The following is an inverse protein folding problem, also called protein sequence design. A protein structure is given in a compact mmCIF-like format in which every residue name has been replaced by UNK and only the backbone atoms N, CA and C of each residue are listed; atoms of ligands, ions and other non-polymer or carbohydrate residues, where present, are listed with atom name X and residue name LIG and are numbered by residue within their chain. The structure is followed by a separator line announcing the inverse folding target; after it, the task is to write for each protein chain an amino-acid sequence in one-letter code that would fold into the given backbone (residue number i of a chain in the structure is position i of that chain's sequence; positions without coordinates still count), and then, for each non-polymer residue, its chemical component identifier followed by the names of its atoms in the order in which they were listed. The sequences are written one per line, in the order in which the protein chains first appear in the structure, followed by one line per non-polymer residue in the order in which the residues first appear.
data_IF_937626314333
#
_entry.id   IF_937626314333
#
_cell.length_a   1.000
_cell.length_b   1.000
_cell.length_c   1.000
_cell.angle_alpha   90.00
_cell.angle_beta   90.00
_cell.angle_gamma   90.00
#
_symmetry.space_group_name_H-M   'P 1'
#
loop_
_entity.id
_entity.type
_entity.pdbx_description
1 polymer ?
#
# COMPACT_ATOMS: atom_id res chain seq x y z
N UNK A 1 -6.82 -36.58 -0.51
CA UNK A 1 -6.71 -35.24 -1.40
C UNK A 1 -5.95 -34.26 -1.06
N UNK A 2 -4.95 -34.09 -2.02
CA UNK A 2 -4.25 -33.18 -1.95
C UNK A 2 -4.12 -31.94 -2.31
N UNK A 3 -4.02 -30.57 -1.92
CA UNK A 3 -4.23 -29.36 -2.18
C UNK A 3 -3.01 -28.83 -3.18
N UNK A 4 -3.35 -28.57 -4.19
CA UNK A 4 -2.47 -28.01 -5.03
C UNK A 4 -2.04 -26.61 -4.77
N UNK A 5 -0.87 -26.18 -4.45
CA UNK A 5 -0.64 -24.59 -4.06
C UNK A 5 -0.74 -23.60 -5.24
N UNK A 6 -1.48 -22.53 -4.77
CA UNK A 6 -1.91 -21.63 -5.24
C UNK A 6 -0.86 -21.23 -6.14
N UNK A 7 -1.01 -21.51 -7.74
CA UNK A 7 0.31 -20.51 -8.19
C UNK A 7 0.80 -18.91 -7.97
N UNK A 8 1.63 -18.54 -7.77
CA UNK A 8 2.06 -17.61 -7.90
C UNK A 8 1.47 -16.95 -9.22
N UNK A 9 0.94 -15.77 -9.40
CA UNK A 9 0.69 -15.23 -10.48
C UNK A 9 1.15 -14.10 -10.89
N UNK A 10 2.51 -14.12 -11.46
CA UNK A 10 3.15 -13.23 -12.30
C UNK A 10 2.99 -12.84 -13.54
N UNK A 11 2.15 -12.07 -13.50
CA UNK A 11 1.58 -11.04 -14.63
C UNK A 11 2.44 -10.12 -14.72
N UNK A 12 3.71 -10.14 -15.68
CA UNK A 12 4.55 -9.33 -16.52
C UNK A 12 4.45 -8.96 -17.41
N UNK A 13 3.36 -7.80 -17.84
CA UNK A 13 3.56 -7.55 -19.74
C UNK A 13 3.82 -6.02 -19.39
N UNK A 14 4.75 -5.64 -19.48
CA UNK A 14 5.25 -5.13 -21.19
C UNK A 14 5.40 -3.97 -21.60
N UNK A 15 5.30 -2.67 -21.04
CA UNK A 15 6.06 -1.68 -21.53
C UNK A 15 6.16 -0.82 -20.54
N UNK A 16 7.98 -0.52 -20.61
CA UNK A 16 8.22 0.58 -19.94
C UNK A 16 9.81 0.31 -19.77
N UNK A 17 10.68 1.31 -20.67
CA UNK A 17 12.47 0.64 -20.91
C UNK A 17 12.95 0.64 -19.27
N UNK A 18 14.26 -0.21 -19.40
CA UNK A 18 15.14 0.09 -18.70
C UNK A 18 14.90 0.34 -17.47
N UNK A 19 13.96 -0.14 -16.27
CA UNK A 19 14.18 -0.13 -15.14
C UNK A 19 14.21 -1.27 -14.05
N UNK A 20 15.71 -1.44 -13.33
CA UNK A 20 15.87 -2.17 -12.52
C UNK A 20 15.08 -3.55 -12.19
N UNK A 21 15.02 -4.63 -12.96
CA UNK A 21 14.38 -5.67 -12.54
C UNK A 21 15.09 -6.95 -11.46
N UNK A 22 14.71 -6.32 -10.20
CA UNK A 22 15.10 -6.73 -8.81
C UNK A 22 13.44 -6.29 -8.16
N UNK A 23 13.36 -8.04 -7.37
CA UNK A 23 12.33 -8.30 -6.41
C UNK A 23 12.52 -6.85 -5.12
N UNK A 24 11.50 -6.23 -5.23
CA UNK A 24 11.51 -5.06 -4.00
C UNK A 24 12.41 -5.55 -2.81
N UNK A 25 13.08 -4.63 -2.30
CA UNK A 25 13.92 -5.10 -1.16
C UNK A 25 12.91 -5.36 0.20
N UNK A 26 12.70 -6.74 0.72
CA UNK A 26 11.62 -6.87 2.22
C UNK A 26 12.43 -6.23 3.03
N UNK A 27 11.86 -6.07 4.21
CA UNK A 27 11.76 -4.93 5.26
C UNK A 27 12.53 -4.16 5.04
N UNK A 28 12.24 -2.79 3.77
CA UNK A 28 12.42 -1.39 3.67
C UNK A 28 10.97 -0.73 3.64
N UNK A 29 11.29 0.31 4.93
CA UNK A 29 9.89 1.01 4.64
C UNK A 29 9.81 2.10 3.75
N UNK A 30 9.18 1.74 2.88
CA UNK A 30 8.46 3.30 1.94
C UNK A 30 7.63 4.11 2.80
N UNK A 31 7.60 5.43 1.65
CA UNK A 31 6.57 6.35 3.11
C UNK A 31 6.63 7.37 1.74
N UNK A 32 5.30 7.52 1.52
CA UNK A 32 4.52 8.98 0.43
C UNK A 32 4.34 10.03 2.29
N UNK A 33 5.01 11.23 1.01
CA UNK A 33 4.88 12.20 1.87
C UNK A 33 5.67 12.48 3.21
N UNK A 34 5.17 13.33 4.38
CA UNK A 34 5.98 13.08 5.74
C UNK A 34 5.03 13.52 6.86
N UNK A 35 5.09 13.08 7.92
CA UNK A 35 4.22 13.27 8.86
C UNK A 35 3.91 14.93 9.33
N UNK A 36 5.28 15.23 8.90
CA UNK A 36 4.74 16.96 9.44
C UNK A 36 3.96 17.60 8.32
N UNK A 37 4.04 17.18 6.93
CA UNK A 37 3.64 18.02 5.95
C UNK A 37 1.77 17.58 6.25
N UNK A 38 1.34 16.63 6.65
CA UNK A 38 0.15 15.83 7.16
C UNK A 38 -0.45 16.72 8.32
N UNK A 39 0.55 17.42 9.67
CA UNK A 39 -0.01 18.00 10.46
C UNK A 39 0.33 19.36 9.91
N UNK A 40 0.64 19.69 9.12
CA UNK A 40 0.32 21.30 8.51
C UNK A 40 -0.39 21.56 7.35
N UNK A 41 -1.41 20.69 7.48
CA UNK A 41 -2.95 20.30 6.82
C UNK A 41 -2.77 20.28 5.59
N UNK A 42 -1.66 19.58 4.71
CA UNK A 42 -1.48 18.79 3.62
C UNK A 42 -2.07 17.48 3.34
N UNK A 43 -3.41 17.79 3.51
CA UNK A 43 -4.53 16.67 2.85
C UNK A 43 -4.52 16.03 1.76
N UNK A 44 -4.17 16.26 0.46
CA UNK A 44 -4.24 15.86 -0.62
C UNK A 44 -3.03 15.99 -0.90
N UNK A 45 -2.54 14.35 -1.77
CA UNK A 45 -1.75 13.40 -1.96
C UNK A 45 -2.18 13.40 -3.28
N UNK A 46 -0.97 12.89 -4.10
CA UNK A 46 -1.26 12.78 -5.61
C UNK A 46 -1.28 11.40 -5.93
N UNK A 47 -0.18 10.58 -5.03
CA UNK A 47 -0.04 9.02 -4.95
C UNK A 47 -1.26 8.18 -5.24
N UNK A 48 -1.45 7.52 -5.68
CA UNK A 48 -2.47 6.52 -5.81
C UNK A 48 -2.19 5.00 -4.76
N UNK A 49 -3.68 4.52 -4.67
CA UNK A 49 -3.45 3.14 -3.70
C UNK A 49 -2.61 2.33 -4.98
N UNK A 50 -2.79 1.90 -5.96
CA UNK A 50 -2.45 1.19 -7.14
C UNK A 50 -0.48 1.24 -7.04
N UNK A 51 -0.05 2.88 -6.85
CA UNK A 51 1.27 2.91 -6.81
C UNK A 51 1.83 2.99 -5.62
N UNK A 52 1.28 2.97 -4.74
CA UNK A 52 1.64 2.27 -3.58
C UNK A 52 1.75 1.33 -2.66
N UNK A 53 1.01 0.41 -3.72
CA UNK A 53 0.77 -1.20 -3.31
C UNK A 53 2.51 -1.86 -4.13
N UNK A 54 2.78 -1.62 -4.95
CA UNK A 54 4.08 -1.25 -5.79
C UNK A 54 5.36 -1.40 -4.85
N UNK A 55 5.19 -0.53 -3.81
CA UNK A 55 6.35 -0.79 -2.54
C UNK A 55 5.92 -1.35 -1.27
N UNK A 56 5.00 -1.74 -1.00
CA UNK A 56 4.35 -3.06 0.00
C UNK A 56 3.55 -3.64 -0.26
N UNK A 57 3.41 -4.81 0.93
CA UNK A 57 1.73 -5.44 0.84
C UNK A 57 1.22 -5.14 2.50
N UNK A 58 1.98 -4.32 3.32
CA UNK A 58 1.65 -4.22 4.89
C UNK A 58 1.91 -2.75 5.10
N UNK A 59 1.09 -2.10 5.64
CA UNK A 59 1.10 -0.95 6.15
C UNK A 59 -0.01 -0.25 6.98
N UNK A 60 0.06 1.32 6.86
CA UNK A 60 -0.88 1.66 7.26
C UNK A 60 -0.79 3.68 6.85
N UNK A 61 -1.89 4.47 6.66
CA UNK A 61 -2.02 5.27 6.35
C UNK A 61 -3.23 6.11 6.41
N UNK A 62 -3.83 7.59 6.06
CA UNK A 62 -4.92 7.50 5.30
C UNK A 62 -5.22 8.17 4.44
N UNK A 63 -6.69 8.70 3.65
CA UNK A 63 -6.76 8.98 2.25
C UNK A 63 -6.82 10.46 2.24
N UNK A 64 -6.93 11.12 1.21
CA UNK A 64 -6.97 12.85 0.47
C UNK A 64 -8.27 13.49 1.62
N UNK A 65 -8.04 14.06 1.61
CA UNK A 65 -9.59 15.07 2.76
C UNK A 65 -9.01 14.40 4.26
N UNK A 66 -8.11 13.84 4.84
CA UNK A 66 -8.45 12.82 6.10
C UNK A 66 -9.79 12.22 6.16
N UNK A 67 -9.86 11.05 5.04
CA UNK A 67 -11.07 10.63 4.82
C UNK A 67 -10.56 9.35 5.44
N UNK A 68 -10.74 8.97 6.71
CA UNK A 68 -10.45 7.88 7.66
C UNK A 68 -9.46 7.30 7.77
N UNK A 69 -9.11 6.19 7.99
CA UNK A 69 -8.21 5.35 8.15
C UNK A 69 -7.74 4.50 7.41
N UNK A 70 -6.82 4.09 7.34
CA UNK A 70 -5.89 3.17 5.86
C UNK A 70 -4.97 2.09 6.97
N UNK A 71 -5.97 0.97 6.50
CA UNK A 71 -4.67 -0.22 6.32
C UNK A 71 -4.60 -1.12 6.04
N UNK A 72 -3.15 -1.82 5.69
CA UNK A 72 -3.01 -2.87 4.41
C UNK A 72 -2.41 -3.62 5.06
N UNK A 73 -2.84 -4.89 4.47
CA UNK A 73 -2.62 -6.29 4.90
C UNK A 73 -2.84 -7.34 3.90
N UNK A 74 -1.89 -8.08 3.37
CA UNK A 74 -1.93 -9.24 1.99
C UNK A 74 -1.99 -8.38 0.63
N UNK A 75 -1.64 -7.49 0.69
CA UNK A 75 -1.59 -6.53 -0.29
C UNK A 75 -3.39 -5.62 -0.74
N UNK A 76 -4.04 -6.04 0.27
CA UNK A 76 -5.52 -5.04 0.22
C UNK A 76 -5.61 -3.79 1.07
N UNK A 77 -5.55 -2.97 0.76
CA UNK A 77 -6.13 -1.81 1.16
C UNK A 77 -7.64 -1.47 1.90
N UNK A 78 -7.98 -1.52 3.06
CA UNK A 78 -9.08 -1.00 3.74
C UNK A 78 -8.93 0.07 4.47
N UNK A 79 -10.70 0.51 3.92
CA UNK A 79 -10.49 2.01 4.63
C UNK A 79 -11.70 2.09 6.28
N UNK A 80 -10.89 2.36 7.62
CA UNK A 80 -11.89 2.22 8.31
C UNK A 80 -12.51 4.09 8.90
N UNK A 81 -13.69 4.20 8.68
CA UNK A 81 -14.47 5.50 9.13
C UNK A 81 -14.79 5.58 10.13
N UNK A 82 -15.51 6.35 10.42
CA UNK A 82 -16.32 6.64 11.99
C UNK A 82 -17.10 5.41 12.52
N UNK A 83 -18.02 5.09 11.53
CA UNK A 83 -19.22 4.12 11.30
C UNK A 83 -18.57 2.70 11.80
N UNK A 84 -17.40 2.36 12.13
CA UNK A 84 -16.73 1.89 12.65
C UNK A 84 -16.37 0.17 11.65
N UNK A 85 -16.74 0.69 10.44
CA UNK A 85 -16.62 -0.93 9.20
C UNK A 85 -15.50 -0.76 8.19
N UNK A 86 -14.65 -1.87 8.42
CA UNK A 86 -13.50 -1.80 7.15
C UNK A 86 -14.11 -2.29 5.91
N UNK A 87 -14.13 -1.03 4.99
CA UNK A 87 -14.04 -1.76 3.20
C UNK A 87 -12.96 -1.34 2.81
N UNK A 88 -12.64 -2.51 1.60
CA UNK A 88 -11.94 -2.50 0.17
C UNK A 88 -12.27 -1.52 -0.42
N UNK A 89 -11.51 -0.51 -0.93
CA UNK A 89 -11.46 0.32 -1.81
C UNK A 89 -11.10 0.17 -2.78
N UNK A 90 -11.10 1.32 -3.98
CA UNK A 90 -10.51 1.23 -5.41
C UNK A 90 -8.96 1.74 -5.64
N UNK A 91 -8.39 1.20 -6.28
CA UNK A 91 -6.57 1.16 -6.40
C UNK A 91 -6.23 2.74 -6.70
N UNK A 92 -7.69 3.51 -7.29
CA UNK A 92 -7.47 5.15 -8.03
C UNK A 92 -7.56 5.40 -6.97
N UNK A 93 -8.21 5.80 -5.97
CA UNK A 93 -7.45 6.47 -4.89
C UNK A 93 -6.71 7.25 -4.47
N UNK A 94 -6.52 8.14 -3.70
CA UNK A 94 -5.10 8.96 -3.38
C UNK A 94 -4.70 8.95 -1.85
N UNK A 95 -3.66 8.97 -1.77
CA UNK A 95 -3.48 9.04 -0.15
C UNK A 95 -2.12 10.36 0.25
N UNK A 96 -2.41 11.28 1.47
CA UNK A 96 -1.44 12.33 1.18
C UNK A 96 -0.47 11.76 2.60
N UNK A 97 -0.47 10.45 2.59
CA UNK A 97 0.31 10.07 3.69
C UNK A 97 -0.03 8.53 3.93
N UNK A 98 1.29 7.58 3.77
CA UNK A 98 1.17 6.21 4.11
C UNK A 98 2.60 5.27 4.05
N UNK A 99 2.71 4.74 5.06
CA UNK A 99 4.15 3.84 5.15
C UNK A 99 3.17 2.43 4.60
N UNK A 100 4.51 2.05 3.87
CA UNK A 100 4.23 0.12 3.61
C UNK A 100 5.80 -0.06 3.33
N UNK A 101 5.86 -1.70 3.48
CA UNK A 101 6.91 -2.49 3.59
C UNK A 101 6.29 -3.76 2.96
N UNK A 102 7.02 -4.90 2.10
CA UNK A 102 6.94 -6.07 2.07
C UNK A 102 7.95 -6.52 3.36
N UNK A 103 6.33 -6.80 4.14
CA UNK A 103 6.93 -7.27 5.25
C UNK A 103 7.44 -8.77 5.39
N UNK A 104 8.08 -9.24 5.82
CA UNK A 104 9.02 -10.58 6.52
C UNK A 104 8.96 -10.89 8.25
N UNK A 105 8.74 -11.16 9.07
CA UNK A 105 9.10 -11.11 10.78
C UNK A 105 10.45 -11.58 10.73
N UNK A 106 11.21 -10.99 11.66
CA UNK A 106 12.40 -11.86 12.00
C UNK A 106 12.68 -12.63 13.14
N UNK A 107 11.17 -12.10 13.83
CA UNK A 107 10.56 -13.11 15.32
C UNK A 107 9.82 -13.21 15.89
N UNK A 108 9.33 -14.36 16.04
CA UNK A 108 7.79 -15.24 16.05
C UNK A 108 7.41 -14.40 17.95
#
# INVERSE_FOLDING_TARGET
MVKQPVADMDLRSSALGNGVSGKPPINRLYQTSTMAALLDAVYDGETTLDELLQHGNFGLGTFNSLDGEMIVTDGVVRQFRAEGLAAEVPGSLKTPFACVTYFEPEKM
#
